data_IF_957799807437
#
_entry.id   IF_957799807437
#
_cell.length_a   1.000
_cell.length_b   1.000
_cell.length_c   1.000
_cell.angle_alpha   90.00
_cell.angle_beta   90.00
_cell.angle_gamma   90.00
#
_symmetry.space_group_name_H-M   'P 1'
#
loop_
_entity.id
_entity.type
_entity.pdbx_description
1 polymer ?
#
# COMPACT_ATOMS: atom_id res chain seq x y z
N UNK A 1 -6.57 -23.46 -23.86
CA UNK A 1 -7.58 -23.37 -25.29
C UNK A 1 -7.73 -21.95 -25.58
N UNK A 2 -7.11 -21.00 -26.20
CA UNK A 2 -7.36 -19.89 -26.54
C UNK A 2 -8.82 -19.59 -26.91
N UNK A 3 -9.68 -18.64 -26.15
CA UNK A 3 -10.74 -18.51 -26.38
C UNK A 3 -11.17 -17.66 -27.73
N UNK A 4 -12.36 -18.37 -28.43
CA UNK A 4 -12.52 -17.48 -29.86
C UNK A 4 -12.69 -15.82 -29.59
N UNK A 5 -12.25 -15.10 -30.30
CA UNK A 5 -11.96 -13.54 -30.39
C UNK A 5 -13.69 -12.77 -30.02
N UNK A 6 -14.83 -13.49 -30.44
CA UNK A 6 -16.01 -13.24 -30.31
C UNK A 6 -16.39 -13.38 -28.70
N UNK A 7 -15.85 -14.41 -28.11
CA UNK A 7 -16.09 -15.36 -27.00
C UNK A 7 -15.28 -14.05 -25.16
N UNK A 8 -14.32 -13.61 -26.03
CA UNK A 8 -13.94 -13.13 -24.95
C UNK A 8 -14.49 -11.54 -24.76
N UNK A 9 -14.73 -10.89 -26.08
CA UNK A 9 -15.46 -9.71 -26.27
C UNK A 9 -17.12 -9.52 -25.63
N UNK A 10 -17.60 -10.64 -25.89
CA UNK A 10 -19.36 -11.32 -25.71
C UNK A 10 -18.63 -11.68 -23.82
N UNK A 11 -18.01 -12.46 -23.29
CA UNK A 11 -17.73 -12.46 -22.13
C UNK A 11 -17.38 -10.63 -21.31
N UNK A 12 -16.30 -10.28 -21.87
CA UNK A 12 -16.27 -8.70 -21.52
C UNK A 12 -17.53 -8.07 -21.20
N UNK A 13 -18.79 -8.18 -22.58
CA UNK A 13 -19.79 -7.04 -22.44
C UNK A 13 -21.03 -8.03 -21.91
N UNK A 14 -20.56 -8.60 -21.18
CA UNK A 14 -21.84 -9.38 -20.46
C UNK A 14 -22.06 -9.07 -18.96
N UNK A 15 -23.42 -9.14 -18.87
CA UNK A 15 -24.53 -8.53 -17.77
C UNK A 15 -23.64 -8.80 -16.57
N UNK A 16 -23.22 -9.98 -16.19
CA UNK A 16 -22.84 -10.60 -15.09
C UNK A 16 -21.08 -9.83 -14.65
N UNK A 17 -20.54 -9.89 -15.92
CA UNK A 17 -18.65 -8.71 -15.90
C UNK A 17 -19.04 -7.48 -15.36
N UNK A 18 -20.14 -6.83 -16.57
CA UNK A 18 -20.54 -5.62 -15.81
C UNK A 18 -20.76 -5.22 -14.59
N UNK A 19 -21.72 -6.10 -14.14
CA UNK A 19 -22.56 -5.55 -12.81
C UNK A 19 -21.17 -5.84 -11.48
N UNK A 20 -20.37 -7.34 -11.73
CA UNK A 20 -19.24 -7.00 -11.18
C UNK A 20 -18.33 -5.92 -11.19
N UNK A 21 -18.08 -5.39 -12.42
CA UNK A 21 -17.40 -4.21 -12.44
C UNK A 21 -17.90 -3.12 -11.65
N UNK A 22 -19.18 -2.75 -12.12
CA UNK A 22 -19.74 -1.63 -11.39
C UNK A 22 -19.50 -1.65 -9.89
N UNK A 23 -19.90 -3.05 -9.18
CA UNK A 23 -19.62 -3.85 -7.53
C UNK A 23 -18.37 -2.53 -7.13
N UNK A 24 -17.37 -3.55 -8.06
CA UNK A 24 -15.70 -3.38 -7.20
C UNK A 24 -15.70 -1.73 -7.40
N UNK A 25 -15.65 -0.91 -8.35
CA UNK A 25 -15.49 0.71 -8.85
C UNK A 25 -16.41 1.29 -6.99
N UNK A 26 -17.70 1.00 -7.35
CA UNK A 26 -18.52 1.72 -5.99
C UNK A 26 -17.76 1.09 -4.56
N UNK A 27 -17.29 -0.05 -4.46
CA UNK A 27 -16.95 -0.56 -3.19
C UNK A 27 -15.25 -0.13 -3.04
N UNK A 28 -14.92 0.80 -3.73
CA UNK A 28 -13.15 1.33 -3.82
C UNK A 28 -13.39 2.92 -3.73
N UNK A 29 -14.79 3.29 -3.51
CA UNK A 29 -14.92 4.61 -3.21
C UNK A 29 -13.87 6.10 -3.44
N UNK A 30 -13.84 5.50 -5.05
CA UNK A 30 -12.38 6.56 -5.57
C UNK A 30 -13.13 8.02 -5.86
N UNK A 31 -12.01 9.19 -5.61
CA UNK A 31 -12.57 10.39 -5.97
C UNK A 31 -13.03 10.39 -7.96
N UNK A 32 -13.72 12.08 -8.14
CA UNK A 32 -14.19 11.93 -9.04
C UNK A 32 -12.30 12.33 -10.06
N UNK A 33 -13.49 11.90 -11.71
CA UNK A 33 -12.05 12.19 -12.60
C UNK A 33 -12.22 13.85 -12.86
N UNK A 34 -12.24 14.04 -14.19
CA UNK A 34 -12.14 15.31 -14.79
C UNK A 34 -13.60 15.99 -14.98
N UNK A 35 -14.34 14.64 -15.56
CA UNK A 35 -16.00 15.14 -15.44
C UNK A 35 -16.30 15.94 -14.06
N UNK A 36 -15.98 15.48 -13.03
CA UNK A 36 -16.87 15.49 -11.51
C UNK A 36 -17.67 14.51 -10.75
N UNK A 37 -17.85 13.43 -12.07
CA UNK A 37 -18.64 12.36 -11.87
C UNK A 37 -18.10 11.89 -10.32
N UNK A 38 -18.78 11.68 -9.60
CA UNK A 38 -18.92 10.92 -8.19
C UNK A 38 -18.96 9.45 -8.41
N UNK A 39 -18.77 8.70 -7.73
CA UNK A 39 -18.59 7.12 -7.17
C UNK A 39 -20.63 6.90 -7.31
N UNK A 40 -21.29 7.46 -6.73
CA UNK A 40 -22.42 7.43 -6.17
C UNK A 40 -23.79 7.28 -7.57
N UNK A 41 -23.39 8.42 -8.64
CA UNK A 41 -23.81 8.91 -9.51
C UNK A 41 -23.72 7.62 -10.65
N UNK A 42 -22.74 6.32 -10.69
CA UNK A 42 -22.42 5.56 -11.49
C UNK A 42 -23.63 4.96 -11.86
N UNK A 43 -24.81 4.77 -10.89
CA UNK A 43 -26.17 3.85 -11.49
C UNK A 43 -26.94 4.48 -12.40
N UNK A 44 -27.34 5.39 -11.71
CA UNK A 44 -27.83 6.17 -12.50
C UNK A 44 -27.60 6.70 -14.05
N UNK A 45 -26.38 6.87 -13.74
CA UNK A 45 -25.40 6.82 -15.19
C UNK A 45 -25.60 5.46 -16.41
N UNK A 46 -25.47 4.44 -15.90
CA UNK A 46 -25.39 3.67 -16.13
C UNK A 46 -26.84 3.08 -16.92
N UNK A 47 -27.62 3.34 -15.54
CA UNK A 47 -29.04 3.08 -16.84
C UNK A 47 -29.59 3.56 -17.73
N UNK A 48 -29.03 4.48 -18.42
CA UNK A 48 -29.18 5.51 -19.06
C UNK A 48 -28.23 5.41 -20.80
N UNK A 49 -26.67 4.73 -20.19
CA UNK A 49 -26.24 4.96 -21.28
C UNK A 49 -25.50 3.08 -21.41
N UNK A 50 -25.67 2.15 -20.38
CA UNK A 50 -25.00 1.28 -20.75
C UNK A 50 -24.93 0.50 -21.66
N UNK A 51 -25.94 0.83 -23.02
CA UNK A 51 -26.22 0.08 -23.94
C UNK A 51 -25.26 0.38 -25.55
N UNK A 52 -25.14 2.14 -25.13
CA UNK A 52 -24.55 3.33 -25.74
C UNK A 52 -23.00 2.61 -25.88
N UNK A 53 -22.19 2.18 -23.80
CA UNK A 53 -20.89 1.95 -24.45
C UNK A 53 -20.72 0.65 -24.80
N UNK A 54 -21.56 -0.40 -24.35
CA UNK A 54 -20.78 -1.55 -25.08
C UNK A 54 -21.49 -1.80 -26.52
N UNK A 55 -22.20 -0.71 -27.21
CA UNK A 55 -22.14 -0.25 -28.68
C UNK A 55 -20.94 0.41 -29.48
N UNK A 56 -20.71 1.27 -28.44
CA UNK A 56 -19.24 2.02 -28.83
C UNK A 56 -17.80 0.92 -28.51
N UNK A 57 -18.05 0.19 -27.63
CA UNK A 57 -16.90 -0.77 -27.40
C UNK A 57 -16.85 -1.88 -28.85
N UNK A 58 -17.67 -2.36 -29.11
CA UNK A 58 -17.94 -3.17 -29.69
C UNK A 58 -17.61 -2.61 -31.60
N UNK A 59 -17.80 -1.51 -31.95
CA UNK A 59 -17.64 -0.48 -33.01
C UNK A 59 -16.12 -0.03 -32.57
N UNK A 60 -15.20 -0.42 -31.68
CA UNK A 60 -14.26 0.44 -31.47
C UNK A 60 -14.09 2.11 -31.76
N UNK A 61 -14.84 2.56 -30.85
CA UNK A 61 -15.44 3.96 -31.43
C UNK A 61 -15.34 4.89 -29.34
N UNK A 62 -15.44 3.56 -28.40
CA UNK A 62 -15.49 4.23 -27.16
C UNK A 62 -13.81 5.02 -27.05
N UNK A 63 -14.68 6.12 -26.65
CA UNK A 63 -12.88 6.88 -26.29
C UNK A 63 -12.91 7.13 -25.15
N UNK A 64 -11.69 6.60 -24.29
CA UNK A 64 -11.04 7.21 -23.02
C UNK A 64 -11.23 8.56 -22.63
N UNK A 65 -11.37 9.44 -21.20
CA UNK A 65 -11.36 10.80 -21.00
C UNK A 65 -9.82 10.62 -20.08
N UNK A 66 -8.87 11.89 -20.78
CA UNK A 66 -8.02 12.20 -20.25
C UNK A 66 -7.98 11.81 -18.80
N UNK A 67 -7.18 11.10 -18.00
CA UNK A 67 -6.81 11.12 -16.45
C UNK A 67 -6.74 12.55 -15.69
N UNK A 68 -7.31 12.95 -14.61
CA UNK A 68 -6.80 13.45 -14.15
C UNK A 68 -6.15 13.71 -12.94
N UNK A 69 -4.94 14.40 -13.53
CA UNK A 69 -3.49 14.28 -12.51
C UNK A 69 -3.93 15.04 -10.96
N UNK A 70 -3.23 13.94 -10.07
CA UNK A 70 -3.26 14.81 -8.75
C UNK A 70 -1.83 14.75 -8.05
N UNK A 71 -1.28 15.52 -7.81
CA UNK A 71 0.30 15.19 -6.94
C UNK A 71 -0.09 14.99 -5.51
N UNK A 72 0.51 14.07 -5.14
CA UNK A 72 0.48 13.47 -3.78
C UNK A 72 2.15 13.64 -3.10
N UNK A 73 2.72 14.34 -2.02
CA UNK A 73 3.99 14.52 -1.66
C UNK A 73 4.94 13.27 -0.77
N UNK A 74 5.34 13.14 -1.75
CA UNK A 74 6.49 11.80 -0.96
C UNK A 74 7.00 12.32 0.35
N UNK A 75 7.04 11.29 1.47
CA UNK A 75 8.02 11.41 2.83
C UNK A 75 9.12 11.94 2.30
N UNK A 76 10.22 11.42 1.36
CA UNK A 76 10.96 11.97 1.00
C UNK A 76 11.90 13.05 0.06
N UNK A 77 10.32 14.38 0.27
CA UNK A 77 10.47 15.39 -0.35
C UNK A 77 10.37 15.50 -1.89
N UNK A 78 9.94 14.76 -2.22
CA UNK A 78 9.61 13.96 -4.05
C UNK A 78 7.77 14.16 -4.16
N UNK A 79 7.48 14.58 -5.26
CA UNK A 79 5.93 13.57 -5.79
C UNK A 79 5.64 12.78 -6.61
N UNK A 80 4.13 12.01 -5.72
CA UNK A 80 3.99 10.78 -6.78
C UNK A 80 2.69 11.70 -7.22
N UNK A 81 2.72 11.57 -9.12
CA UNK A 81 1.96 11.49 -9.95
C UNK A 81 0.81 10.67 -10.25
N UNK A 82 -0.41 11.03 -9.66
CA UNK A 82 -0.97 10.29 -9.68
C UNK A 82 -2.87 10.47 -11.22
N UNK A 83 -2.99 9.53 -11.64
CA UNK A 83 -3.63 10.16 -12.74
C UNK A 83 -5.13 9.20 -12.19
N UNK A 84 -6.06 10.38 -12.51
CA UNK A 84 -7.66 9.71 -11.66
C UNK A 84 -8.42 9.85 -12.78
N UNK A 85 -8.91 8.19 -13.35
CA UNK A 85 -9.49 8.56 -14.69
C UNK A 85 -11.07 8.42 -14.47
N UNK A 86 -11.93 9.03 -15.06
CA UNK A 86 -13.66 9.31 -14.87
C UNK A 86 -14.31 7.70 -14.20
N UNK A 87 -14.78 7.90 -13.58
CA UNK A 87 -15.66 6.82 -12.67
C UNK A 87 -16.15 5.90 -14.11
N UNK A 88 -17.15 6.30 -15.32
CA UNK A 88 -16.98 5.56 -16.59
C UNK A 88 -16.04 4.82 -16.93
N UNK A 89 -14.72 5.35 -16.94
CA UNK A 89 -13.68 4.35 -17.35
C UNK A 89 -12.56 3.52 -16.50
N UNK A 90 -12.84 3.79 -15.43
CA UNK A 90 -12.20 3.02 -13.93
C UNK A 90 -13.40 1.72 -14.38
N UNK A 91 -15.13 2.17 -14.70
CA UNK A 91 -16.06 0.91 -14.59
C UNK A 91 -15.48 0.10 -16.14
N UNK A 92 -14.84 0.46 -16.91
CA UNK A 92 -14.62 -0.26 -18.16
C UNK A 92 -13.12 -0.80 -18.24
N UNK A 93 -12.55 -0.64 -17.76
CA UNK A 93 -11.23 -0.82 -17.32
C UNK A 93 -11.30 -1.97 -16.12
N UNK A 94 -12.03 -1.49 -15.10
CA UNK A 94 -12.75 -3.20 -13.96
C UNK A 94 -13.04 -4.13 -15.28
N UNK A 95 -14.01 -3.96 -16.24
CA UNK A 95 -14.40 -5.26 -16.95
C UNK A 95 -13.57 -5.69 -17.47
N UNK A 96 -12.76 -5.04 -18.13
CA UNK A 96 -11.17 -5.34 -19.01
C UNK A 96 -10.67 -6.63 -17.92
N UNK A 97 -9.97 -5.96 -17.27
CA UNK A 97 -9.16 -6.72 -15.94
C UNK A 97 -9.68 -7.72 -15.48
N UNK A 98 -10.97 -7.63 -15.08
CA UNK A 98 -11.82 -9.11 -14.95
C UNK A 98 -11.89 -10.10 -15.80
N UNK A 99 -11.73 -9.92 -17.14
CA UNK A 99 -11.92 -10.84 -18.43
C UNK A 99 -10.15 -11.37 -18.52
N UNK A 100 -9.26 -10.45 -18.56
CA UNK A 100 -8.15 -10.63 -18.73
C UNK A 100 -7.43 -11.41 -17.84
N UNK A 101 -7.55 -11.12 -16.34
CA UNK A 101 -6.70 -12.06 -15.14
C UNK A 101 -7.05 -13.30 -15.53
N UNK A 102 -8.01 -13.92 -15.44
CA UNK A 102 -7.94 -15.26 -15.49
C UNK A 102 -6.81 -15.97 -16.69
N UNK A 103 -6.51 -15.21 -17.78
CA UNK A 103 -5.82 -15.57 -18.79
C UNK A 103 -4.53 -15.04 -18.36
N UNK A 104 -4.18 -14.36 -17.47
CA UNK A 104 -2.87 -14.13 -16.99
C UNK A 104 -2.37 -14.66 -15.77
N UNK A 105 -3.22 -14.40 -15.07
CA UNK A 105 -2.86 -15.30 -13.77
C UNK A 105 -2.01 -16.74 -13.64
N UNK A 106 -2.31 -17.80 -14.48
CA UNK A 106 -1.59 -18.79 -14.71
C UNK A 106 -0.36 -18.97 -15.25
N UNK A 107 0.11 -17.53 -16.20
CA UNK A 107 1.53 -17.16 -16.59
C UNK A 107 2.54 -16.73 -16.07
N UNK A 108 1.66 -16.17 -14.71
CA UNK A 108 2.86 -14.97 -13.61
C UNK A 108 3.31 -16.16 -12.93
N UNK A 109 4.31 -15.96 -12.72
CA UNK A 109 5.61 -16.53 -11.82
C UNK A 109 4.84 -16.59 -10.45
N UNK A 110 5.77 -17.87 -9.55
CA UNK A 110 5.24 -18.21 -8.02
C UNK A 110 6.28 -16.87 -7.61
N UNK A 111 7.00 -16.72 -7.57
CA UNK A 111 7.88 -15.46 -7.37
C UNK A 111 7.36 -14.11 -7.44
N UNK A 112 5.96 -13.83 -8.12
CA UNK A 112 5.31 -12.59 -7.95
C UNK A 112 4.44 -12.54 -7.23
N UNK A 113 3.88 -11.36 -6.35
CA UNK A 113 2.99 -11.19 -5.40
C UNK A 113 1.87 -10.15 -5.53
N UNK A 114 2.57 -9.05 -5.74
CA UNK A 114 1.73 -7.61 -5.98
C UNK A 114 0.74 -7.51 -6.77
N UNK A 115 -0.61 -7.48 -6.68
CA UNK A 115 -1.79 -7.07 -7.53
C UNK A 115 -2.05 -8.30 -8.23
N UNK A 116 -1.72 -9.51 -7.88
CA UNK A 116 -2.44 -10.92 -8.05
C UNK A 116 -3.46 -11.48 -6.63
N UNK A 117 -5.01 -11.84 -7.21
CA UNK A 117 -5.32 -12.71 -6.55
C UNK A 117 -4.84 -13.46 -5.31
N UNK A 118 -5.37 -13.34 -4.24
CA UNK A 118 -4.96 -14.57 -3.12
C UNK A 118 -3.26 -14.24 -3.11
N UNK A 119 -2.73 -13.55 -3.17
CA UNK A 119 -1.57 -12.90 -2.95
C UNK A 119 -1.24 -11.51 -2.41
N UNK A 120 -0.34 -11.94 -1.18
CA UNK A 120 0.08 -10.75 -0.28
C UNK A 120 1.30 -10.17 0.19
N UNK A 121 1.77 -9.43 0.59
CA UNK A 121 2.68 -8.79 0.99
C UNK A 121 3.75 -9.85 1.80
N UNK A 122 2.95 -10.37 2.78
CA UNK A 122 3.37 -11.49 3.76
C UNK A 122 3.93 -12.36 3.16
N UNK A 123 3.68 -13.13 2.08
CA UNK A 123 3.70 -14.73 1.68
C UNK A 123 4.91 -13.91 0.88
N UNK A 124 5.13 -12.39 0.42
CA UNK A 124 6.51 -12.17 -0.44
C UNK A 124 7.89 -12.42 0.74
N UNK A 125 7.46 -11.88 1.76
CA UNK A 125 8.40 -11.88 2.74
C UNK A 125 8.78 -12.98 3.23
N UNK A 126 7.72 -13.84 3.79
CA UNK A 126 7.71 -15.48 3.71
C UNK A 126 8.97 -16.20 2.96
N UNK A 127 8.48 -15.69 1.73
CA UNK A 127 9.42 -16.23 0.69
C UNK A 127 10.91 -15.78 0.37
N UNK A 128 10.97 -14.55 1.19
CA UNK A 128 12.38 -14.08 1.01
C UNK A 128 12.94 -14.23 2.04
N UNK A 129 12.45 -14.77 3.33
CA UNK A 129 13.15 -15.44 4.28
C UNK A 129 13.10 -16.99 4.01
N UNK A 130 12.64 -17.77 3.08
CA UNK A 130 12.91 -18.97 3.24
C UNK A 130 14.88 -19.19 2.09
N UNK A 131 14.86 -17.91 1.29
CA UNK A 131 15.62 -17.91 0.24
C UNK A 131 16.72 -17.58 1.71
N UNK A 132 16.35 -16.88 2.26
CA UNK A 132 17.87 -16.72 3.30
C UNK A 132 18.27 -17.35 4.18
N UNK A 133 17.49 -18.23 5.12
CA UNK A 133 17.68 -19.52 5.30
C UNK A 133 18.35 -20.30 4.74
N UNK A 134 18.09 -21.43 3.62
CA UNK A 134 18.47 -21.54 2.38
C UNK A 134 20.00 -20.90 2.08
N UNK A 135 20.36 -20.01 2.85
CA UNK A 135 22.07 -19.43 2.77
C UNK A 135 22.59 -18.43 1.50
N UNK A 136 20.92 -17.92 0.93
CA UNK A 136 21.32 -16.71 0.11
C UNK A 136 21.48 -15.58 1.00
N UNK A 137 22.93 -15.29 1.40
CA UNK A 137 22.65 -13.89 1.74
C UNK A 137 23.14 -12.74 1.46
N UNK A 138 23.30 -12.44 0.08
CA UNK A 138 23.28 -11.16 -0.42
C UNK A 138 22.22 -10.86 -1.28
N UNK A 139 21.58 -9.59 -1.03
CA UNK A 139 20.37 -9.15 -1.87
C UNK A 139 21.09 -8.04 -2.95
N UNK A 140 20.39 -8.04 -4.13
CA UNK A 140 20.16 -7.41 -5.45
C UNK A 140 18.80 -6.80 -4.94
N UNK A 141 18.16 -5.47 -4.07
CA UNK A 141 17.24 -4.89 -4.37
C UNK A 141 17.56 -3.72 -5.38
N UNK A 142 16.26 -3.91 -6.41
CA UNK A 142 16.42 -3.52 -7.69
C UNK A 142 14.99 -2.20 -7.71
N UNK A 143 15.12 -1.02 -7.64
CA UNK A 143 13.97 0.12 -7.79
C UNK A 143 13.93 0.65 -9.48
N UNK A 144 13.17 0.42 -9.98
CA UNK A 144 12.52 1.27 -11.05
C UNK A 144 12.35 2.30 -11.30
N UNK A 145 12.98 3.20 -11.74
CA UNK A 145 12.68 4.63 -12.06
C UNK A 145 11.55 5.12 -12.56
N UNK A 146 10.45 5.57 -11.88
CA UNK A 146 9.23 6.03 -12.21
C UNK A 146 8.50 4.70 -13.08
N UNK A 147 8.22 3.42 -13.13
CA UNK A 147 7.89 2.57 -13.37
C UNK A 147 7.27 2.59 -14.61
N UNK A 148 5.84 3.07 -13.71
CA UNK A 148 4.35 3.65 -14.41
C UNK A 148 4.73 4.85 -15.32
N UNK A 149 5.36 5.98 -15.41
CA UNK A 149 5.75 6.82 -16.27
C UNK A 149 6.31 6.48 -17.47
N UNK A 150 7.47 5.17 -17.64
CA UNK A 150 8.44 4.67 -18.64
C UNK A 150 7.66 3.36 -19.28
N UNK A 151 6.27 2.95 -18.94
CA UNK A 151 6.06 1.92 -19.69
C UNK A 151 6.14 2.50 -21.59
N UNK A 152 6.67 1.70 -22.19
CA UNK A 152 6.35 1.52 -23.91
C UNK A 152 5.03 1.16 -23.97
N UNK A 153 4.32 1.88 -24.58
CA UNK A 153 2.94 1.76 -24.72
C UNK A 153 2.89 0.59 -26.41
N UNK A 154 3.39 0.25 -27.21
CA UNK A 154 3.77 -0.30 -28.15
C UNK A 154 3.98 -1.81 -27.50
N UNK A 155 5.26 -1.43 -26.90
CA UNK A 155 5.79 -2.92 -26.79
C UNK A 155 4.76 -3.34 -25.20
N UNK A 156 4.03 -3.01 -24.62
CA UNK A 156 2.69 -3.41 -23.87
C UNK A 156 1.24 -3.92 -24.32
N UNK A 157 1.29 -3.10 -25.75
CA UNK A 157 0.15 -4.27 -26.74
C UNK A 157 0.85 -5.11 -27.67
N UNK A 158 1.87 -5.22 -28.02
CA UNK A 158 2.64 -6.61 -28.18
C UNK A 158 2.31 -8.04 -27.33
N UNK A 159 3.16 -7.84 -26.30
CA UNK A 159 2.84 -8.46 -25.29
C UNK A 159 1.19 -8.48 -25.05
N UNK A 160 0.38 -8.26 -24.99
CA UNK A 160 -0.70 -8.16 -24.91
C UNK A 160 -1.23 -9.13 -26.05
N UNK A 161 -1.12 -8.91 -27.36
CA UNK A 161 -1.31 -9.32 -28.30
C UNK A 161 -0.87 -10.99 -28.35
N UNK A 162 0.20 -11.09 -27.95
CA UNK A 162 0.61 -12.67 -28.02
C UNK A 162 -0.62 -13.87 -27.28
N UNK A 163 -0.98 -13.31 -26.31
CA UNK A 163 -2.37 -14.14 -25.74
C UNK A 163 -3.66 -13.60 -25.55
N UNK A 164 -3.90 -12.09 -26.59
CA UNK A 164 -5.64 -11.57 -26.46
C UNK A 164 -5.37 -11.57 -28.03
N UNK A 165 -6.27 -12.28 -28.97
CA UNK A 165 -6.21 -11.77 -30.18
C UNK A 165 -7.31 -11.17 -30.47
N UNK A 166 -8.53 -10.90 -29.85
CA UNK A 166 -9.61 -9.74 -29.57
C UNK A 166 -9.34 -8.27 -30.50
N UNK A 167 -9.37 -7.59 -31.27
CA UNK A 167 -8.85 -6.79 -31.72
C UNK A 167 -9.52 -5.35 -31.33
N UNK A 168 -11.24 -5.63 -30.45
CA UNK A 168 -11.64 -5.01 -29.73
C UNK A 168 -11.13 -4.67 -28.57
N UNK A 169 -10.60 -5.47 -27.91
CA UNK A 169 -10.01 -5.20 -26.24
C UNK A 169 -8.42 -4.71 -26.66
N UNK A 170 -7.83 -5.27 -27.56
CA UNK A 170 -6.49 -4.61 -27.66
C UNK A 170 -6.73 -3.10 -27.90
N UNK A 171 -7.51 -2.62 -29.07
CA UNK A 171 -7.54 -1.53 -29.47
C UNK A 171 -8.53 -0.79 -28.24
N UNK A 172 -9.02 -0.56 -27.24
CA UNK A 172 -9.40 -0.47 -26.22
C UNK A 172 -8.49 -0.37 -25.35
N UNK A 173 -7.93 -0.90 -25.05
CA UNK A 173 -6.76 -0.98 -24.02
C UNK A 173 -5.43 -0.21 -24.10
N UNK A 174 -5.37 -0.13 -25.72
CA UNK A 174 -4.45 1.18 -26.63
C UNK A 174 -5.22 2.31 -26.35
N UNK A 175 -6.41 2.64 -26.10
CA UNK A 175 -6.52 4.41 -26.23
C UNK A 175 -6.73 4.35 -25.01
N UNK A 176 -7.01 3.42 -23.91
CA UNK A 176 -6.52 4.08 -22.22
C UNK A 176 -5.13 4.06 -22.28
N UNK A 177 -4.12 3.61 -22.76
CA UNK A 177 -3.24 4.18 -22.72
C UNK A 177 -2.77 5.39 -23.40
N UNK A 178 -3.06 5.99 -24.36
CA UNK A 178 -2.80 6.87 -25.10
C UNK A 178 -4.01 8.31 -25.10
N UNK A 179 -4.87 7.88 -23.61
CA UNK A 179 -6.11 8.57 -23.26
C UNK A 179 -5.37 9.69 -22.77
N UNK A 180 -4.21 10.19 -22.67
CA UNK A 180 -3.57 11.59 -22.06
C UNK A 180 -4.05 11.72 -20.62
N UNK A 181 -3.48 13.09 -20.43
CA UNK A 181 -3.24 13.81 -19.11
C UNK A 181 -4.10 14.79 -18.94
N UNK A 182 -4.63 15.32 -17.81
CA UNK A 182 -5.06 16.61 -17.43
C UNK A 182 -4.62 17.38 -16.32
N UNK A 183 -3.85 18.02 -16.47
CA UNK A 183 -3.25 19.11 -15.52
C UNK A 183 -3.19 20.44 -15.63
N UNK A 184 -3.64 21.08 -14.38
CA UNK A 184 -4.81 22.36 -14.10
C UNK A 184 -5.49 22.89 -15.56
N UNK A 185 -6.27 21.69 -15.77
CA UNK A 185 -7.07 22.03 -16.90
C UNK A 185 -6.53 22.09 -18.31
N UNK A 186 -5.36 21.51 -18.54
CA UNK A 186 -4.56 21.54 -19.99
C UNK A 186 -4.27 20.61 -20.12
N UNK A 187 -4.48 20.02 -21.60
CA UNK A 187 -4.24 18.51 -22.35
C UNK A 187 -3.01 18.76 -22.07
N UNK A 188 -2.72 17.27 -22.14
CA UNK A 188 -0.82 16.74 -22.17
C UNK A 188 -1.21 15.22 -22.78
N UNK A 189 -0.79 15.08 -24.04
CA UNK A 189 -0.52 14.09 -24.78
C UNK A 189 0.08 12.48 -24.12
N UNK A 190 -0.49 11.56 -23.80
CA UNK A 190 0.47 10.25 -23.30
C UNK A 190 1.03 9.53 -24.12
N UNK A 191 2.77 9.55 -24.42
CA UNK A 191 3.23 9.32 -25.46
C UNK A 191 3.63 7.96 -24.67
N UNK A 192 4.18 7.72 -23.47
CA UNK A 192 4.46 7.28 -22.90
C UNK A 192 3.94 6.66 -21.49
N UNK A 193 3.66 5.75 -21.25
CA UNK A 193 3.10 5.38 -19.28
C UNK A 193 2.12 4.54 -19.23
N UNK A 194 1.56 4.29 -18.31
CA UNK A 194 0.30 4.11 -17.46
C UNK A 194 -0.24 4.90 -16.86
N UNK A 195 -1.28 5.70 -16.64
CA UNK A 195 -1.53 5.81 -15.23
C UNK A 195 -2.08 5.38 -14.55
N UNK A 196 -1.27 5.98 -12.95
CA UNK A 196 -1.07 5.25 -11.90
C UNK A 196 -2.40 5.59 -11.34
N UNK A 197 -3.28 4.71 -11.21
CA UNK A 197 -4.39 5.06 -10.30
C UNK A 197 -5.76 4.23 -11.26
N UNK A 198 -5.43 4.32 -12.55
CA UNK A 198 -6.59 3.35 -13.16
C UNK A 198 -6.67 1.40 -12.90
N UNK A 199 -7.62 1.22 -12.72
CA UNK A 199 -8.06 -0.09 -12.21
C UNK A 199 -7.82 -1.04 -13.68
N UNK A 200 -7.12 -1.47 -14.71
CA UNK A 200 -6.53 -1.82 -15.42
C UNK A 200 -4.87 -1.72 -15.24
N UNK A 201 -4.35 -0.98 -14.74
CA UNK A 201 -2.66 -0.63 -14.44
C UNK A 201 -1.85 -1.87 -13.48
N UNK A 202 -2.48 -2.24 -12.89
CA UNK A 202 -1.84 -3.32 -12.09
C UNK A 202 -1.74 -4.42 -12.73
N UNK A 203 -2.77 -5.15 -13.55
CA UNK A 203 -2.34 -6.05 -14.32
C UNK A 203 -1.63 -6.02 -15.53
N UNK A 204 -1.73 -4.73 -16.50
CA UNK A 204 -0.74 -4.23 -17.08
C UNK A 204 0.75 -4.57 -16.66
N UNK A 205 1.03 -3.80 -15.42
CA UNK A 205 2.30 -3.46 -14.62
C UNK A 205 2.93 -5.00 -14.19
N UNK A 206 2.02 -6.12 -14.18
CA UNK A 206 2.31 -7.83 -14.33
C UNK A 206 3.13 -8.28 -15.41
N UNK A 207 2.10 -7.96 -16.32
CA UNK A 207 2.01 -8.43 -17.69
C UNK A 207 3.47 -8.10 -18.24
N UNK A 208 3.93 -6.48 -18.24
CA UNK A 208 5.35 -6.01 -18.46
C UNK A 208 6.66 -6.61 -17.65
N UNK A 209 6.12 -6.99 -16.14
CA UNK A 209 7.25 -7.16 -15.72
C UNK A 209 7.50 -8.72 -15.54
N UNK A 210 6.45 -9.72 -16.03
CA UNK A 210 6.61 -11.09 -16.27
C UNK A 210 7.64 -11.48 -17.11
N UNK A 211 7.63 -10.92 -18.18
CA UNK A 211 8.84 -10.37 -19.26
C UNK A 211 10.37 -10.91 -18.04
N UNK A 212 10.81 -10.03 -17.27
CA UNK A 212 11.64 -10.03 -16.00
C UNK A 212 11.37 -11.34 -14.74
N UNK A 213 10.37 -11.87 -14.37
CA UNK A 213 10.04 -12.70 -13.99
C UNK A 213 10.72 -14.39 -14.63
N UNK A 214 10.29 -14.00 -16.10
CA UNK A 214 10.87 -15.16 -16.59
C UNK A 214 12.59 -15.51 -17.00
N UNK A 215 13.19 -14.09 -16.95
CA UNK A 215 14.44 -14.33 -17.32
C UNK A 215 15.06 -14.35 -16.09
N UNK A 216 14.51 -14.09 -14.65
CA UNK A 216 15.43 -14.35 -13.78
C UNK A 216 14.76 -15.95 -13.43
N UNK A 217 13.89 -16.66 -13.63
CA UNK A 217 13.55 -18.13 -13.56
C UNK A 217 14.53 -18.44 -14.28
N UNK A 218 14.69 -18.33 -15.76
CA UNK A 218 15.53 -18.88 -17.33
C UNK A 218 17.17 -19.02 -16.31
N UNK A 219 17.17 -18.17 -15.55
CA UNK A 219 18.65 -18.08 -15.18
C UNK A 219 18.73 -18.25 -13.77
N UNK A 220 18.21 -19.91 -13.06
CA UNK A 220 18.01 -19.99 -11.92
C UNK A 220 18.21 -19.07 -10.38
N UNK A 221 17.69 -17.79 -10.75
CA UNK A 221 17.70 -17.15 -9.76
C UNK A 221 16.98 -16.73 -8.66
N UNK A 222 16.84 -16.94 -7.54
CA UNK A 222 16.20 -16.52 -6.41
C UNK A 222 15.57 -15.45 -6.33
N UNK A 223 14.03 -15.37 -6.62
CA UNK A 223 14.01 -13.84 -6.11
C UNK A 223 12.21 -14.10 -5.40
N UNK A 224 12.00 -12.55 -5.01
CA UNK A 224 10.83 -12.15 -4.87
C UNK A 224 10.36 -10.93 -5.37
N UNK A 225 8.93 -11.23 -5.60
CA UNK A 225 8.65 -9.36 -6.48
C UNK A 225 7.30 -9.45 -5.75
N UNK A 226 7.37 -7.72 -5.86
CA UNK A 226 5.94 -7.10 -5.19
C UNK A 226 5.46 -6.32 -5.92
N UNK A 227 4.84 -5.80 -7.34
CA UNK A 227 4.47 -4.99 -8.08
C UNK A 227 5.65 -4.68 -8.80
N UNK A 228 6.29 -3.71 -8.59
CA UNK A 228 7.82 -2.47 -9.11
C UNK A 228 9.11 -3.13 -7.89
N UNK A 229 8.56 -3.12 -6.85
CA UNK A 229 9.25 -3.49 -5.78
C UNK A 229 10.11 -5.36 -5.62
N UNK A 230 11.37 -5.48 -6.18
CA UNK A 230 11.93 -6.46 -6.86
C UNK A 230 13.16 -7.09 -6.31
N UNK A 231 13.27 -8.12 -5.06
CA UNK A 231 14.21 -8.22 -4.72
C UNK A 231 15.19 -9.49 -5.43
N UNK A 232 16.11 -9.89 -5.45
CA UNK A 232 17.15 -11.26 -5.94
C UNK A 232 17.65 -11.43 -4.86
N UNK A 233 18.26 -12.62 -4.27
CA UNK A 233 19.12 -13.58 -3.57
C UNK A 233 19.91 -14.24 -4.34
N UNK A 234 20.84 -13.93 -3.69
CA UNK A 234 22.27 -14.52 -3.85
C UNK A 234 23.27 -15.70 -3.18
N UNK A 235 24.35 -15.83 -3.23
CA UNK A 235 25.13 -16.49 -2.22
C UNK A 235 26.40 -15.61 -1.80
N UNK A 236 26.68 -14.94 -2.73
CA UNK A 236 28.23 -14.04 -2.70
C UNK A 236 27.47 -12.96 -3.15
N UNK A 237 28.48 -12.09 -2.51
CA UNK A 237 28.92 -10.50 -3.22
C UNK A 237 29.29 -10.19 -5.19
N UNK A 238 29.92 -10.97 -5.34
CA UNK A 238 30.59 -11.17 -6.44
C UNK A 238 29.61 -11.51 -7.15
N UNK A 239 28.69 -12.60 -6.83
CA UNK A 239 27.26 -13.03 -7.88
C UNK A 239 26.24 -11.57 -8.01
N UNK A 240 26.24 -11.17 -6.92
CA UNK A 240 25.32 -10.07 -6.48
C UNK A 240 25.71 -8.76 -7.59
N UNK A 241 26.84 -8.49 -7.08
CA UNK A 241 27.11 -7.40 -8.39
C UNK A 241 27.21 -7.96 -9.78
N UNK A 242 27.13 -9.17 -10.14
CA UNK A 242 26.94 -9.67 -11.46
C UNK A 242 25.63 -9.45 -11.73
N UNK A 243 25.23 -10.10 -10.97
CA UNK A 243 23.10 -10.05 -11.57
C UNK A 243 22.77 -8.36 -11.65
N UNK A 244 23.35 -7.84 -10.58
CA UNK A 244 22.84 -6.56 -10.61
C UNK A 244 22.92 -5.53 -12.08
N UNK A 245 24.52 -5.85 -12.42
CA UNK A 245 24.44 -5.06 -14.00
C UNK A 245 24.01 -6.34 -15.00
N UNK A 246 23.87 -7.17 -14.69
CA UNK A 246 22.97 -8.06 -16.09
C UNK A 246 21.54 -7.94 -15.83
N UNK A 247 21.08 -8.03 -14.86
CA UNK A 247 19.44 -7.47 -14.61
C UNK A 247 19.60 -6.14 -15.10
N UNK A 248 19.95 -5.38 -14.86
CA UNK A 248 19.58 -4.02 -15.19
C UNK A 248 19.74 -3.92 -16.64
N UNK A 249 21.04 -4.35 -17.64
CA UNK A 249 21.03 -4.31 -18.62
C UNK A 249 19.97 -4.66 -19.57
N UNK A 250 19.24 -6.41 -18.46
CA UNK A 250 17.66 -6.79 -19.48
C UNK A 250 16.97 -5.88 -19.12
N UNK A 251 16.73 -5.13 -18.00
CA UNK A 251 15.76 -4.19 -18.28
C UNK A 251 15.58 -2.88 -18.75
N UNK A 252 16.85 -2.40 -19.22
CA UNK A 252 17.33 -1.06 -19.89
C UNK A 252 17.07 -2.01 -21.48
N UNK A 253 17.39 -2.64 -22.02
CA UNK A 253 17.70 -3.12 -23.47
C UNK A 253 16.06 -3.72 -23.74
N UNK A 254 16.05 -4.20 -22.72
CA UNK A 254 14.56 -5.59 -23.67
C UNK A 254 13.34 -5.40 -22.46
N UNK A 255 13.41 -4.67 -21.85
CA UNK A 255 12.32 -3.97 -21.71
C UNK A 255 11.97 -2.51 -21.43
N UNK A 256 12.87 -1.88 -21.83
CA UNK A 256 12.94 -0.55 -22.29
C UNK A 256 12.68 0.28 -20.87
N UNK A 257 13.26 -0.11 -20.06
CA UNK A 257 12.29 0.45 -18.38
C UNK A 257 13.91 1.15 -17.91
N UNK A 258 13.61 2.08 -17.17
CA UNK A 258 15.08 2.38 -16.30
C UNK A 258 15.18 2.23 -15.19
N UNK A 259 16.87 1.66 -14.81
CA UNK A 259 16.75 1.03 -13.38
C UNK A 259 17.08 2.51 -12.44
N UNK A 260 16.56 2.67 -11.12
CA UNK A 260 17.18 3.79 -10.00
C UNK A 260 18.59 3.06 -9.67
N UNK A 261 19.77 3.87 -10.33
CA UNK A 261 20.70 3.64 -9.40
C UNK A 261 20.88 3.79 -8.42
N UNK A 262 20.64 5.09 -7.82
CA UNK A 262 20.80 5.75 -6.92
C UNK A 262 20.29 4.66 -5.58
N UNK A 263 18.86 4.28 -6.30
CA UNK A 263 17.97 3.49 -4.72
C UNK A 263 18.49 1.98 -4.92
N UNK A 264 18.89 1.44 -6.20
CA UNK A 264 19.10 0.00 -6.19
C UNK A 264 20.50 -0.28 -5.21
N UNK A 265 20.57 -1.19 -4.83
CA UNK A 265 22.11 -1.93 -3.93
C UNK A 265 21.76 -3.08 -3.66
N UNK A 266 23.15 -3.65 -3.89
CA UNK A 266 23.76 -4.86 -3.20
C UNK A 266 24.01 -4.92 -1.55
N UNK A 267 23.51 -5.65 -1.08
CA UNK A 267 23.17 -5.54 -0.03
C UNK A 267 23.32 -6.83 1.21
N UNK A 268 23.65 -6.77 2.53
CA UNK A 268 23.22 -8.10 3.64
C UNK A 268 21.81 -7.69 3.94
N UNK A 269 21.27 -8.96 3.86
CA UNK A 269 19.63 -8.83 4.42
C UNK A 269 19.43 -7.82 5.81
N UNK A 270 20.25 -7.44 6.68
CA UNK A 270 19.94 -6.53 7.96
C UNK A 270 19.80 -4.99 7.40
N UNK A 271 20.63 -4.87 5.86
CA UNK A 271 20.26 -3.57 5.37
C UNK A 271 19.51 -3.07 4.46
N UNK A 272 18.83 -3.87 4.01
CA UNK A 272 17.59 -3.67 3.16
C UNK A 272 16.11 -3.39 4.23
N UNK A 273 15.28 -2.74 3.03
CA UNK A 273 14.43 -2.14 3.44
C UNK A 273 12.96 -3.11 2.59
N UNK A 274 12.25 -4.39 2.51
CA UNK A 274 11.40 -4.78 1.49
C UNK A 274 10.09 -4.82 2.39
N UNK A 275 8.99 -3.90 1.35
CA UNK A 275 7.48 -4.22 1.40
C UNK A 275 7.47 -3.61 3.37
N UNK A 276 7.97 -2.30 3.64
CA UNK A 276 8.29 -1.57 4.87
C UNK A 276 9.15 -2.85 5.99
N UNK A 277 9.10 -3.80 5.49
CA UNK A 277 10.12 -5.10 6.50
C UNK A 277 11.53 -4.88 6.51
N UNK A 278 12.07 -5.07 7.70
CA UNK A 278 14.06 -5.55 7.71
C UNK A 278 13.68 -7.12 8.15
N UNK A 279 15.32 -7.34 8.47
CA UNK A 279 15.27 -8.62 8.21
C UNK A 279 16.34 -8.72 9.69
N UNK A 280 16.84 -9.58 10.03
CA UNK A 280 17.60 -9.85 11.38
C UNK A 280 18.41 -11.35 11.44
N UNK A 281 18.80 -11.67 11.65
CA UNK A 281 19.74 -12.87 12.41
C UNK A 281 19.13 -12.90 14.06
N UNK A 282 18.42 -14.61 14.15
CA UNK A 282 18.25 -14.50 15.46
C UNK A 282 19.65 -15.20 16.15
N UNK A 283 19.71 -14.46 17.30
CA UNK A 283 21.03 -15.35 17.72
C UNK A 283 20.72 -16.78 18.69
N UNK A 284 19.58 -16.97 18.63
CA UNK A 284 18.97 -18.50 19.55
C UNK A 284 18.82 -19.31 18.55
N UNK A 285 18.22 -19.40 17.50
CA UNK A 285 18.42 -20.31 16.46
C UNK A 285 19.05 -20.54 14.88
N UNK A 286 20.22 -19.59 14.74
CA UNK A 286 20.30 -18.64 13.91
C UNK A 286 19.80 -18.67 12.73
N UNK A 287 18.28 -18.63 12.68
CA UNK A 287 17.38 -17.89 11.35
C UNK A 287 17.38 -16.90 11.57
N UNK A 288 17.14 -16.30 10.31
CA UNK A 288 16.61 -15.08 9.42
C UNK A 288 15.52 -15.13 9.77
N UNK A 289 14.92 -13.30 11.07
CA UNK A 289 13.15 -13.10 10.53
C UNK A 289 12.85 -11.67 10.19
N UNK A 290 12.14 -11.52 10.03
CA UNK A 290 11.25 -9.97 9.77
C UNK A 290 11.31 -9.41 11.04
N UNK A 291 11.67 -8.42 10.64
CA UNK A 291 10.91 -7.01 11.45
C UNK A 291 10.35 -5.97 11.19
N UNK A 292 9.38 -5.28 11.65
CA UNK A 292 9.05 -3.51 10.72
C UNK A 292 10.67 -2.99 10.81
N UNK A 293 10.84 -2.30 9.83
CA UNK A 293 11.87 -1.60 9.13
C UNK A 293 12.03 -0.01 10.28
N UNK A 294 13.25 0.58 10.98
CA UNK A 294 12.92 1.64 11.48
C UNK A 294 12.35 2.69 11.05
N UNK A 295 12.29 2.76 9.82
CA UNK A 295 11.52 3.90 9.12
C UNK A 295 9.95 3.68 9.05
N UNK A 296 9.65 2.40 9.33
CA UNK A 296 8.09 2.25 9.12
C UNK A 296 7.83 2.36 10.71
N UNK A 297 8.72 2.22 11.10
CA UNK A 297 8.33 2.03 13.04
C UNK A 297 8.00 3.66 14.00
N UNK A 298 9.18 4.69 12.92
CA UNK A 298 9.56 6.24 13.11
C UNK A 298 7.75 6.43 12.82
N UNK A 299 7.60 6.18 11.16
CA UNK A 299 5.66 6.61 10.78
C UNK A 299 5.00 6.26 11.99
N UNK A 300 4.95 5.11 11.93
CA UNK A 300 4.21 4.71 13.35
C UNK A 300 3.79 5.52 14.81
N UNK A 301 5.26 6.16 15.01
CA UNK A 301 5.48 6.54 15.96
C UNK A 301 5.27 8.46 15.43
N UNK A 302 5.10 8.97 14.64
CA UNK A 302 5.13 10.23 13.85
C UNK A 302 3.55 10.83 14.10
N UNK A 303 2.77 9.41 13.48
CA UNK A 303 1.37 9.58 13.60
C UNK A 303 1.13 9.08 14.81
N UNK A 304 0.96 8.35 15.50
CA UNK A 304 0.49 8.09 16.74
C UNK A 304 0.63 9.70 17.80
N UNK A 305 2.07 9.99 17.39
CA UNK A 305 2.00 11.41 17.88
C UNK A 305 1.25 12.95 17.80
N UNK A 306 0.77 12.40 16.34
CA UNK A 306 -0.03 13.99 15.89
C UNK A 306 -1.51 13.56 16.56
N UNK A 307 -2.04 11.82 16.43
CA UNK A 307 -3.14 11.67 17.55
C UNK A 307 -3.32 12.12 19.05
N UNK A 308 -2.56 12.03 19.13
CA UNK A 308 -1.90 12.24 20.72
C UNK A 308 -1.89 13.80 21.06
N UNK A 309 -2.30 14.58 20.16
CA UNK A 309 -1.19 16.04 20.61
C UNK A 309 -2.84 16.75 21.62
N UNK A 310 -1.90 17.68 22.32
CA UNK A 310 -2.60 18.55 22.67
C UNK A 310 -3.40 19.65 22.37
N UNK A 311 -2.87 20.17 21.02
CA UNK A 311 -3.42 21.02 20.84
C UNK A 311 -4.78 20.75 19.63
N UNK A 312 -5.03 19.62 19.44
CA UNK A 312 -6.10 18.62 18.85
C UNK A 312 -7.68 18.93 19.62
N UNK A 313 -8.11 19.81 19.34
CA UNK A 313 -9.48 19.65 19.80
C UNK A 313 -10.95 18.52 19.45
N UNK A 314 -10.76 17.42 19.95
CA UNK A 314 -11.59 16.11 19.60
C UNK A 314 -11.78 15.64 20.58
N UNK A 315 -12.84 14.87 20.83
CA UNK A 315 -13.50 14.21 21.72
C UNK A 315 -12.23 13.28 22.10
N UNK A 316 -12.37 12.72 23.54
CA UNK A 316 -11.77 11.57 23.88
C UNK A 316 -11.63 10.51 23.38
N UNK A 317 -12.80 10.10 23.16
CA UNK A 317 -13.30 8.67 22.24
C UNK A 317 -12.70 8.61 21.48
N UNK A 318 -13.76 9.78 20.35
CA UNK A 318 -13.05 9.92 18.88
C UNK A 318 -11.35 9.77 18.93
N UNK A 319 -10.57 10.28 19.81
CA UNK A 319 -9.10 10.23 19.71
C UNK A 319 -8.75 8.99 20.28
N UNK A 320 -9.32 8.11 21.00
CA UNK A 320 -9.05 6.42 20.71
C UNK A 320 -9.69 5.80 19.72
N UNK A 321 -10.57 6.00 19.26
CA UNK A 321 -10.98 4.95 18.02
C UNK A 321 -9.90 5.53 16.72
N UNK A 322 -9.08 7.26 16.60
CA UNK A 322 -8.52 7.20 15.39
C UNK A 322 -7.57 6.38 15.65
N UNK A 323 -6.59 5.91 17.06
CA UNK A 323 -5.99 5.08 18.03
C UNK A 323 -5.73 3.87 17.28
N UNK A 324 -6.74 3.34 18.07
CA UNK A 324 -7.36 2.14 17.58
C UNK A 324 -7.19 1.71 16.28
N UNK A 325 -7.65 2.31 15.57
CA UNK A 325 -7.70 1.87 13.63
C UNK A 325 -6.28 2.25 13.50
N UNK A 326 -5.43 2.79 14.02
CA UNK A 326 -4.10 2.67 13.83
C UNK A 326 -3.39 1.69 13.99
N UNK A 327 -3.73 1.74 15.47
CA UNK A 327 -2.62 0.26 15.85
C UNK A 327 -3.07 -1.00 15.56
N UNK A 328 -4.36 -1.30 15.48
CA UNK A 328 -5.09 -2.44 14.61
C UNK A 328 -4.40 -2.58 12.83
N UNK A 329 -4.26 -1.52 12.05
CA UNK A 329 -4.32 -1.44 10.58
C UNK A 329 -2.37 -1.69 10.87
N UNK A 330 -1.55 -1.01 11.75
CA UNK A 330 -0.47 -1.63 11.67
C UNK A 330 0.01 -2.68 11.87
N UNK A 331 -0.71 -3.78 13.16
CA UNK A 331 -0.07 -5.00 13.62
C UNK A 331 -0.95 -6.00 12.79
N UNK A 332 -1.73 -5.39 12.37
CA UNK A 332 -1.78 -6.43 11.06
C UNK A 332 -1.22 -7.04 9.90
N UNK A 333 -1.12 -5.79 9.87
CA UNK A 333 -0.06 -5.64 8.64
C UNK A 333 1.58 -6.18 8.92
N UNK A 334 1.84 -5.80 10.28
CA UNK A 334 3.67 -6.33 10.65
C UNK A 334 3.17 -7.74 11.75
N UNK A 335 2.29 -8.47 11.53
CA UNK A 335 1.55 -9.75 12.38
C UNK A 335 2.62 -10.37 12.42
N UNK A 336 3.55 -10.70 10.96
CA UNK A 336 4.46 -11.90 10.48
C UNK A 336 6.65 -11.38 11.77
N UNK A 337 6.08 -10.52 11.74
CA UNK A 337 6.95 -9.80 12.31
C UNK A 337 7.81 -9.53 13.92
N UNK A 338 8.72 -9.64 14.21
CA UNK A 338 9.35 -9.28 15.12
C UNK A 338 9.24 -8.17 16.20
N UNK A 339 8.26 -7.45 16.88
CA UNK A 339 8.47 -6.00 17.19
C UNK A 339 7.93 -5.83 18.79
N UNK A 340 8.33 -6.78 19.36
CA UNK A 340 7.63 -7.36 21.16
C UNK A 340 8.20 -5.88 21.95
N UNK A 341 9.42 -5.69 21.70
CA UNK A 341 9.94 -4.27 22.13
C UNK A 341 9.83 -2.81 21.74
N UNK A 342 9.51 -3.16 20.67
CA UNK A 342 8.78 -1.70 19.70
C UNK A 342 7.39 -1.32 20.21
N UNK A 343 6.38 -2.57 20.13
CA UNK A 343 5.03 -2.50 20.79
C UNK A 343 5.37 -1.98 22.19
N UNK A 344 6.42 -2.21 23.28
CA UNK A 344 6.06 -2.04 24.59
C UNK A 344 6.53 -0.67 24.73
N UNK A 345 7.44 0.09 23.96
CA UNK A 345 8.55 1.50 24.12
C UNK A 345 7.08 2.33 23.13
N UNK A 346 6.46 2.19 22.45
CA UNK A 346 5.41 3.14 21.44
C UNK A 346 3.69 3.38 22.59
N UNK A 347 3.90 1.95 23.16
CA UNK A 347 2.72 1.44 24.37
C UNK A 347 3.10 2.79 25.36
N UNK A 348 4.11 2.63 26.21
CA UNK A 348 4.21 3.99 27.01
C UNK A 348 4.48 5.31 26.47
N UNK A 349 4.92 5.20 25.26
CA UNK A 349 4.82 7.14 25.18
C UNK A 349 3.34 7.26 24.82
N UNK A 350 2.70 6.61 24.06
CA UNK A 350 1.16 6.62 23.66
C UNK A 350 0.30 7.01 25.12
N UNK A 351 0.35 6.08 26.25
CA UNK A 351 0.36 6.15 27.84
C UNK A 351 0.78 7.83 28.06
N UNK A 352 1.72 7.96 28.04
CA UNK A 352 2.22 9.39 28.81
C UNK A 352 1.64 10.37 27.90
N UNK A 353 1.43 10.72 26.77
CA UNK A 353 0.63 11.44 25.73
C UNK A 353 -0.73 11.47 26.06
N UNK A 354 -1.03 10.46 25.96
CA UNK A 354 -2.78 10.64 26.85
C UNK A 354 -3.09 11.53 28.02
N UNK A 355 -2.26 10.83 28.81
CA UNK A 355 -1.83 11.24 30.61
C UNK A 355 -1.97 13.08 29.98
N UNK A 356 -1.20 13.60 29.25
CA UNK A 356 -1.07 14.81 29.41
C UNK A 356 -2.19 15.24 28.86
N UNK A 357 -3.57 14.63 27.33
CA UNK A 357 -4.45 15.17 26.99
C UNK A 357 -5.84 15.52 28.03
N UNK A 358 -5.43 13.89 29.02
CA UNK A 358 -6.63 14.20 29.76
C UNK A 358 -6.30 15.27 30.83
N UNK A 359 -5.42 15.59 31.46
CA UNK A 359 -4.52 16.24 32.04
C UNK A 359 -5.03 17.83 31.83
N UNK A 360 -4.78 18.37 30.59
CA UNK A 360 -5.67 19.51 29.66
C UNK A 360 -6.99 19.50 29.49
N UNK A 361 -7.87 18.25 29.45
CA UNK A 361 -9.13 18.49 29.38
C UNK A 361 -9.50 18.79 30.48
N UNK A 362 -8.70 18.65 31.21
CA UNK A 362 -9.49 18.87 33.23
C UNK A 362 -9.08 20.24 33.54
N UNK A 363 -9.55 21.04 32.60
CA UNK A 363 -9.43 22.45 32.77
C UNK A 363 -9.14 23.31 33.87
N UNK A 364 -10.20 23.13 34.91
CA UNK A 364 -10.41 23.61 36.14
C UNK A 364 -9.33 23.07 37.40
N UNK A 365 -8.97 23.67 38.24
CA UNK A 365 -8.83 23.00 39.37
C UNK A 365 -9.42 22.37 40.08
N UNK A 366 -11.35 22.38 40.21
CA UNK A 366 -12.27 22.13 40.90
C UNK A 366 -12.84 20.81 40.14
N UNK A 367 -12.31 20.79 38.25
CA UNK A 367 -12.95 19.53 37.55
C UNK A 367 -12.02 18.50 37.97
N UNK A 368 -10.08 19.11 37.86
CA UNK A 368 -9.09 17.85 38.43
C UNK A 368 -9.56 17.30 39.70
N UNK A 369 -9.79 17.80 40.66
CA UNK A 369 -10.17 17.54 41.81
C UNK A 369 -11.04 16.58 41.76
N UNK A 370 -11.76 16.96 41.31
CA UNK A 370 -13.30 16.01 41.02
C UNK A 370 -13.01 14.67 40.70
N UNK A 371 -12.23 14.68 39.21
CA UNK A 371 -11.68 13.38 38.64
C UNK A 371 -11.15 12.59 39.28
N UNK A 372 -10.05 13.32 40.16
CA UNK A 372 -8.66 12.53 40.82
C UNK A 372 -9.68 11.74 41.99
N UNK A 373 -10.61 12.46 42.85
CA UNK A 373 -11.61 12.28 43.24
C UNK A 373 -12.52 10.84 43.09
N UNK A 374 -13.10 10.75 41.83
CA UNK A 374 -13.70 9.78 41.25
C UNK A 374 -12.72 8.73 40.97
N UNK A 375 -11.43 8.94 40.61
CA UNK A 375 -10.52 7.65 40.24
C UNK A 375 -9.69 7.14 41.88
N UNK A 376 -10.70 7.39 42.97
CA UNK A 376 -9.84 6.80 44.12
C UNK A 376 -8.83 7.70 44.78
N UNK A 377 -8.26 8.72 44.47
CA UNK A 377 -7.35 9.58 45.48
C UNK A 377 -8.22 10.52 46.78
N UNK A 378 -7.46 10.05 47.29
CA UNK A 378 -7.94 10.85 48.84
C UNK A 378 -8.23 12.16 48.67
N UNK A 379 -9.02 13.37 49.25
CA UNK A 379 -9.84 14.56 48.69
C UNK A 379 -9.13 15.28 48.86
N UNK A 380 -7.83 15.26 50.31
CA UNK A 380 -6.90 16.12 50.61
C UNK A 380 -5.56 16.29 49.68
N UNK A 381 -5.52 14.87 48.68
CA UNK A 381 -4.21 14.40 48.08
C UNK A 381 -5.08 15.17 46.76
N UNK A 382 -6.05 14.73 46.65
CA UNK A 382 -6.68 15.63 45.17
C UNK A 382 -6.60 16.96 45.16
N UNK A 383 -6.78 17.44 46.24
CA UNK A 383 -6.77 18.65 46.05
C UNK A 383 -5.62 19.77 45.96
N UNK A 384 -4.46 18.80 46.17
CA UNK A 384 -3.16 19.45 46.20
C UNK A 384 -2.52 18.87 44.85
N UNK A 385 -2.34 17.85 44.18
CA UNK A 385 -2.11 17.56 42.97
C UNK A 385 -3.18 18.61 41.90
N UNK A 386 -4.11 18.62 41.82
CA UNK A 386 -5.38 19.38 40.99
C UNK A 386 -4.54 20.85 41.05
N UNK A 387 -4.17 21.59 41.85
CA UNK A 387 -3.38 22.93 42.00
C UNK A 387 -1.78 22.90 41.71
N UNK A 388 -0.95 21.75 41.25
CA UNK A 388 0.24 21.75 40.20
C UNK A 388 0.30 22.18 39.49
N UNK A 389 1.32 23.19 39.57
CA UNK A 389 1.64 23.80 38.49
C UNK A 389 2.65 23.49 37.23
N UNK A 390 3.38 22.16 37.77
CA UNK A 390 3.95 22.01 36.84
C UNK A 390 3.69 21.67 35.71
N UNK A 391 4.26 21.33 34.46
CA UNK A 391 4.20 21.08 33.02
C UNK A 391 3.93 19.52 33.07
N UNK A 392 2.66 19.80 31.67
CA UNK A 392 2.19 18.94 31.76
C UNK A 392 2.65 17.46 31.61
N UNK A 393 3.81 17.31 30.98
CA UNK A 393 4.47 16.77 30.74
C UNK A 393 5.16 15.62 31.91
N UNK A 394 5.83 16.18 33.24
CA UNK A 394 6.12 16.11 34.58
C UNK A 394 4.92 15.50 35.33
N UNK A 395 3.89 16.26 35.19
CA UNK A 395 2.71 15.50 35.45
C UNK A 395 2.04 14.23 35.51
N UNK A 396 2.26 13.80 33.67
CA UNK A 396 2.55 12.61 33.12
C UNK A 396 2.95 11.60 33.77
N UNK A 397 4.26 11.68 33.70
CA UNK A 397 5.48 10.74 34.54
C UNK A 397 5.44 10.45 35.80
N UNK A 398 5.25 11.46 36.78
CA UNK A 398 4.67 11.56 37.91
C UNK A 398 3.45 10.64 38.52
N UNK A 399 2.70 11.55 39.38
CA UNK A 399 1.08 11.54 40.20
C UNK A 399 0.09 10.84 38.87
N UNK A 400 0.11 11.32 37.70
CA UNK A 400 -0.64 10.64 36.87
C UNK A 400 -0.79 9.13 36.46
N UNK A 401 0.72 9.16 36.50
CA UNK A 401 0.74 7.19 35.88
C UNK A 401 0.31 6.73 37.07
N UNK A 402 0.45 6.85 38.46
CA UNK A 402 -0.52 6.03 39.37
C UNK A 402 -1.60 6.05 39.27
N UNK A 403 -2.25 7.10 39.28
CA UNK A 403 -3.27 7.55 39.21
C UNK A 403 -4.61 7.11 37.66
N UNK A 404 -3.61 7.19 36.65
CA UNK A 404 -4.23 6.83 34.99
C UNK A 404 -3.19 5.65 34.91
N UNK A 405 -3.94 4.30 35.92
CA UNK A 405 -2.85 3.18 35.34
C UNK A 405 -3.07 2.71 33.93
N UNK A 406 -2.26 1.58 33.46
CA UNK A 406 -2.91 0.92 32.18
C UNK A 406 -3.85 0.31 32.41
N UNK A 407 -4.44 -0.21 33.46
CA UNK A 407 -5.64 -0.76 33.36
C UNK A 407 -6.56 0.02 33.00
N UNK A 408 -7.01 1.43 33.86
CA UNK A 408 -7.65 2.37 33.47
C UNK A 408 -7.93 2.75 32.20
N UNK A 409 -6.89 3.11 31.27
CA UNK A 409 -6.75 3.51 30.22
C UNK A 409 -7.27 2.58 29.59
N UNK A 410 -7.56 1.24 29.49
CA UNK A 410 -7.58 0.45 28.73
C UNK A 410 -9.47 -0.02 29.01
N UNK A 411 -9.62 0.22 29.86
CA UNK A 411 -11.38 0.28 30.66
C UNK A 411 -11.55 1.57 29.93
N UNK A 412 -11.41 2.47 29.79
CA UNK A 412 -11.34 3.70 28.51
C UNK A 412 -11.15 3.36 27.26
N UNK A 413 -11.05 2.13 26.99
CA UNK A 413 -10.89 1.56 25.35
C UNK A 413 -9.47 2.13 24.51
N UNK A 414 -8.66 2.42 25.23
CA UNK A 414 -7.44 2.18 25.23
C UNK A 414 -6.59 0.94 24.78
N UNK A 415 -6.76 0.68 22.85
CA UNK A 415 -5.77 -0.48 22.54
C UNK A 415 -4.17 -0.47 22.32
N UNK A 416 -3.63 -1.27 23.41
CA UNK A 416 -2.16 -1.28 23.34
C UNK A 416 -1.86 -2.19 22.18
N UNK A 417 -0.38 -1.97 21.55
CA UNK A 417 0.24 -2.44 20.56
C UNK A 417 0.72 -3.96 21.61
N UNK A 418 1.14 -3.92 22.25
CA UNK A 418 2.06 -5.69 23.13
C UNK A 418 0.92 -6.35 23.48
N UNK A 419 -0.83 -6.10 23.70
CA UNK A 419 -1.31 -6.93 23.33
C UNK A 419 -2.08 -7.27 22.28
N UNK A 420 -1.77 -6.69 21.36
CA UNK A 420 -2.34 -7.13 19.79
C UNK A 420 -1.10 -8.09 19.62
N UNK A 421 0.48 -7.77 19.54
CA UNK A 421 1.41 -8.56 19.24
C UNK A 421 1.20 -10.00 19.86
N UNK A 422 0.85 -9.86 21.55
CA UNK A 422 0.47 -11.48 21.94
C UNK A 422 -0.62 -12.01 21.46
N UNK A 423 -1.39 -11.52 20.95
CA UNK A 423 -2.87 -12.15 20.22
C UNK A 423 -2.44 -12.73 18.61
N UNK A 424 -1.23 -12.19 17.86
CA UNK A 424 -0.81 -12.87 16.81
C UNK A 424 -0.07 -13.73 17.08
N UNK A 425 0.92 -14.03 18.44
CA UNK A 425 1.90 -14.44 18.08
C UNK A 425 2.24 -15.97 19.35
N UNK A 426 0.82 -15.66 20.10
CA UNK A 426 0.39 -16.98 20.84
C UNK A 426 0.22 -18.20 20.03
#
# INVERSE_FOLDING_TARGET
>A
MLKNDDTLLNELLSDENLKIAKQRVKKNKGASGIDGMEVKELDEYLSKHLDEIKEQIRNKKYSPKPVKRVEIPKPDGGVRNLGVPTVVDRFVQQAIAQVLTPIYEPKFSESSYGFRPNRCCEMAIQKALEFMNDGYQWVVDIDLEKFFDNVNHDKMISLIMKDVKCGEIVSLINKFLKSGIMIDDEYKESVIGTPQGGNLSPLLSNIMLNQLDKELEARGLRFTRYADDCIILVGNSKAADRVMKNVSIFIESKLGLKVNMTKSKVSKPNDIKYLGFGFFMDKNDGLWKAKPHAKSVEKLKLKLKKLTSRRWSISFDERLEKIKKTIVGWTNYYKIGYWKDVARMVDAHVRFRLRMCIWKQWKKVNTKKKALISLGVPKREAWMLANCRKAYARCASSFLNNVLTNKRLKERGLVFLLDQYDLKHC
#
